data_IF_972070403807
#
_entry.id   IF_972070403807
#
_cell.length_a   1.000
_cell.length_b   1.000
_cell.length_c   1.000
_cell.angle_alpha   90.00
_cell.angle_beta   90.00
_cell.angle_gamma   90.00
#
_symmetry.space_group_name_H-M   'P 1'
#
loop_
_entity.id
_entity.type
_entity.pdbx_description
1 polymer ?
#
# COMPACT_ATOMS: atom_id res chain seq x y z
N UNK A 1 -11.93 -23.32 7.75
CA UNK A 1 -10.37 -22.90 7.54
C UNK A 1 -10.40 -22.51 6.15
N UNK A 2 -9.70 -21.21 5.50
CA UNK A 2 -9.64 -21.96 3.68
C UNK A 2 -8.16 -22.92 4.26
N UNK A 3 -7.80 -23.83 2.59
CA UNK A 3 -6.90 -24.70 2.62
C UNK A 3 -6.34 -24.14 1.29
N UNK A 4 -5.23 -23.92 1.08
CA UNK A 4 -4.11 -23.83 0.05
C UNK A 4 -3.54 -25.36 -0.43
N UNK A 5 -3.75 -25.80 -1.30
CA UNK A 5 -2.99 -26.93 -2.45
C UNK A 5 -1.58 -26.31 -2.80
N UNK A 6 -0.53 -26.94 -2.43
CA UNK A 6 0.69 -26.57 -3.01
C UNK A 6 1.09 -28.38 -3.83
N UNK A 7 2.01 -27.91 -4.84
CA UNK A 7 2.30 -29.09 -5.89
C UNK A 7 3.66 -29.74 -4.99
N UNK A 8 3.92 -30.73 -5.44
CA UNK A 8 5.25 -31.66 -4.50
C UNK A 8 6.45 -30.44 -4.56
N UNK A 9 6.74 -29.96 -5.79
CA UNK A 9 8.16 -29.14 -6.19
C UNK A 9 8.08 -27.89 -4.59
N UNK A 10 6.69 -27.16 -4.96
CA UNK A 10 6.87 -26.00 -4.12
C UNK A 10 6.88 -26.70 -2.34
N UNK A 11 5.90 -27.77 -2.35
CA UNK A 11 6.45 -28.53 -1.01
C UNK A 11 7.66 -28.42 -0.62
N UNK A 12 8.56 -29.58 -1.44
CA UNK A 12 9.97 -29.71 -1.22
C UNK A 12 10.68 -27.82 -1.05
N UNK A 13 10.17 -27.30 -1.90
CA UNK A 13 11.04 -25.58 -1.64
C UNK A 13 10.69 -25.18 -0.29
N UNK A 14 8.87 -25.15 -0.18
CA UNK A 14 8.58 -24.93 1.66
C UNK A 14 9.91 -25.64 2.93
N UNK A 15 10.28 -26.67 2.43
CA UNK A 15 10.96 -27.59 3.77
C UNK A 15 12.84 -26.76 3.18
N UNK A 16 12.76 -26.89 2.46
CA UNK A 16 14.33 -25.91 2.06
C UNK A 16 14.17 -24.36 2.67
N UNK A 17 13.24 -23.37 2.78
CA UNK A 17 12.91 -22.22 3.50
C UNK A 17 12.81 -22.73 4.45
N UNK A 18 12.16 -23.56 5.43
CA UNK A 18 11.22 -24.05 6.57
C UNK A 18 13.05 -24.11 7.54
N UNK A 19 13.63 -25.09 6.79
CA UNK A 19 15.07 -24.60 7.42
C UNK A 19 16.23 -23.44 7.41
N UNK A 20 16.00 -22.79 6.89
CA UNK A 20 16.52 -21.59 6.34
C UNK A 20 16.31 -20.64 6.87
N UNK A 21 14.31 -20.06 7.63
CA UNK A 21 13.71 -19.07 8.10
C UNK A 21 13.90 -19.74 9.56
N UNK A 22 14.12 -20.83 10.05
CA UNK A 22 14.86 -21.56 11.18
C UNK A 22 12.93 -21.69 12.16
N UNK A 23 11.85 -21.67 10.61
CA UNK A 23 10.27 -21.84 11.35
C UNK A 23 10.42 -23.75 11.86
N UNK A 24 9.35 -23.61 12.49
CA UNK A 24 8.62 -25.31 13.32
C UNK A 24 7.93 -26.23 11.96
N UNK A 25 7.09 -24.88 11.08
CA UNK A 25 5.93 -25.69 10.64
C UNK A 25 6.14 -25.21 9.03
N UNK A 26 5.83 -25.98 7.77
CA UNK A 26 5.43 -24.99 6.58
C UNK A 26 4.63 -24.09 6.59
N UNK A 27 3.49 -23.96 7.63
CA UNK A 27 2.15 -23.00 7.15
C UNK A 27 3.09 -21.58 7.86
N UNK A 28 4.01 -21.65 8.84
CA UNK A 28 4.66 -20.38 9.75
C UNK A 28 5.96 -20.02 8.54
N UNK A 29 6.36 -20.77 7.70
CA UNK A 29 7.01 -20.56 6.57
C UNK A 29 6.37 -19.90 5.10
N UNK A 30 5.25 -20.07 5.18
CA UNK A 30 4.71 -19.58 4.03
C UNK A 30 4.04 -18.36 4.43
N UNK A 31 3.53 -18.07 6.25
CA UNK A 31 3.19 -16.81 6.53
C UNK A 31 4.55 -16.00 6.53
N UNK A 32 5.36 -16.71 7.05
CA UNK A 32 6.78 -15.18 6.50
C UNK A 32 7.23 -14.97 5.36
N UNK A 33 7.19 -16.03 4.33
CA UNK A 33 7.31 -15.79 2.97
C UNK A 33 6.58 -14.65 2.70
N UNK A 34 5.03 -14.73 2.58
CA UNK A 34 4.18 -13.82 2.60
C UNK A 34 4.30 -12.75 3.51
N UNK A 35 4.71 -12.34 4.80
CA UNK A 35 4.90 -11.04 5.01
C UNK A 35 6.14 -10.29 4.15
N UNK A 36 7.22 -11.09 4.08
CA UNK A 36 8.25 -10.41 3.69
C UNK A 36 7.80 -9.95 2.11
N UNK A 37 7.01 -10.91 0.99
CA UNK A 37 6.50 -10.63 -0.05
C UNK A 37 5.52 -8.88 0.02
N UNK A 38 4.72 -8.90 1.37
CA UNK A 38 3.66 -7.78 1.16
C UNK A 38 4.67 -6.46 2.38
N UNK A 39 5.46 -6.93 2.66
CA UNK A 39 6.46 -5.47 3.28
C UNK A 39 7.34 -5.25 2.06
N UNK A 40 7.46 -6.04 1.00
CA UNK A 40 8.75 -5.44 -0.31
C UNK A 40 7.73 -4.80 -1.39
N UNK A 41 6.43 -5.29 -1.16
CA UNK A 41 5.36 -4.16 -2.22
C UNK A 41 4.97 -3.00 -1.45
N UNK A 42 5.37 -2.92 -0.35
CA UNK A 42 5.29 -1.87 0.91
C UNK A 42 3.17 -1.86 1.36
N UNK A 43 3.23 -2.92 1.31
CA UNK A 43 1.51 -3.06 1.37
C UNK A 43 1.07 -3.66 2.99
N UNK A 44 0.31 -3.11 3.77
CA UNK A 44 0.37 -3.55 4.78
C UNK A 44 -1.03 -4.57 5.22
N UNK A 45 -0.55 -5.54 6.30
CA UNK A 45 -1.26 -6.90 6.80
C UNK A 45 -2.70 -6.03 7.65
N UNK A 46 -3.55 -6.78 7.55
CA UNK A 46 -4.91 -6.63 8.30
C UNK A 46 -4.13 -6.67 9.93
N UNK A 47 -3.50 -8.21 10.07
CA UNK A 47 -2.60 -8.35 11.02
C UNK A 47 -1.49 -7.16 12.25
N UNK A 48 -1.06 -6.07 11.29
CA UNK A 48 -0.09 -5.72 11.37
C UNK A 48 -0.70 -4.44 12.20
N UNK A 49 0.36 -4.51 13.89
CA UNK A 49 0.32 -3.39 14.92
C UNK A 49 0.12 -1.89 13.77
N UNK A 50 -0.50 -1.01 14.36
CA UNK A 50 -0.88 0.22 13.18
C UNK A 50 -0.12 1.02 14.23
N UNK A 51 0.17 1.22 15.33
CA UNK A 51 1.35 2.23 16.34
C UNK A 51 2.35 1.47 16.09
N UNK A 52 3.27 2.21 15.34
CA UNK A 52 4.71 2.12 16.28
C UNK A 52 5.47 3.49 16.34
N UNK A 53 6.03 3.68 17.41
CA UNK A 53 6.82 5.31 18.00
C UNK A 53 8.04 4.84 17.27
N UNK A 54 8.13 5.44 16.09
CA UNK A 54 9.34 6.02 15.21
C UNK A 54 10.10 7.30 15.75
N UNK A 55 10.90 6.90 16.48
CA UNK A 55 11.73 8.34 16.71
C UNK A 55 13.11 8.56 16.05
N UNK A 56 12.60 9.28 15.16
CA UNK A 56 13.24 9.67 13.85
C UNK A 56 14.20 10.65 14.31
N UNK A 57 15.57 10.25 14.49
CA UNK A 57 16.24 11.57 15.37
C UNK A 57 16.91 12.54 13.96
N UNK A 58 16.94 12.06 12.95
CA UNK A 58 16.51 13.37 11.58
C UNK A 58 15.50 13.61 11.25
N UNK A 59 15.37 14.51 10.74
CA UNK A 59 13.98 15.19 9.85
C UNK A 59 13.77 14.63 8.60
N UNK A 60 12.28 14.55 8.43
CA UNK A 60 11.90 13.31 6.89
C UNK A 60 12.65 14.16 5.45
N UNK A 61 12.89 13.41 4.52
CA UNK A 61 13.63 13.44 3.54
C UNK A 61 12.32 14.03 2.84
N UNK A 62 12.88 15.36 2.73
CA UNK A 62 11.74 15.69 1.46
C UNK A 62 12.08 15.40 -0.14
N UNK A 63 11.27 14.52 -0.80
CA UNK A 63 11.29 13.82 -2.65
C UNK A 63 10.82 15.06 -3.68
N UNK A 64 11.29 15.63 -4.30
CA UNK A 64 10.68 16.14 -5.55
C UNK A 64 9.80 15.28 -6.52
N UNK A 65 10.97 13.84 -6.43
CA UNK A 65 10.20 12.78 -7.29
C UNK A 65 10.35 11.57 -6.28
N UNK A 66 9.09 11.02 -6.54
CA UNK A 66 9.07 9.73 -5.77
C UNK A 66 10.14 8.46 -5.35
N UNK A 67 10.37 8.79 -4.33
CA UNK A 67 11.74 7.36 -4.41
C UNK A 67 10.92 6.22 -4.15
N UNK A 68 11.92 4.98 -4.52
CA UNK A 68 11.24 3.91 -4.20
C UNK A 68 10.88 3.59 -2.72
N UNK A 69 9.20 2.85 -3.09
CA UNK A 69 8.62 2.92 -2.18
C UNK A 69 8.31 1.49 -1.28
N UNK A 70 9.34 0.49 -2.11
CA UNK A 70 9.59 -0.83 -1.31
C UNK A 70 9.61 -0.55 0.16
N UNK A 71 9.53 -1.57 1.29
CA UNK A 71 9.61 -1.78 2.44
C UNK A 71 9.55 -0.13 3.19
N UNK A 72 8.41 0.23 2.86
CA UNK A 72 7.74 1.60 3.40
C UNK A 72 6.53 1.44 3.92
N UNK A 73 6.15 2.22 5.27
CA UNK A 73 5.07 2.24 6.08
C UNK A 73 4.60 4.11 6.19
N UNK A 74 3.52 4.01 5.48
CA UNK A 74 3.25 5.51 6.14
C UNK A 74 2.78 5.91 7.53
N UNK A 75 3.60 7.11 7.82
CA UNK A 75 3.23 7.57 9.17
C UNK A 75 2.35 8.71 9.30
N UNK A 76 2.01 9.65 8.32
CA UNK A 76 1.48 10.31 8.61
C UNK A 76 1.09 10.67 7.18
N UNK A 77 -0.38 11.29 6.97
CA UNK A 77 -0.97 11.59 5.87
C UNK A 77 -1.69 12.56 5.81
N UNK A 78 -2.14 13.68 4.78
CA UNK A 78 -3.32 14.82 5.01
C UNK A 78 -3.91 14.69 2.80
N UNK A 79 -4.93 14.72 2.44
CA UNK A 79 -5.50 14.64 1.42
C UNK A 79 -6.47 15.58 1.73
N UNK A 80 -6.16 17.19 0.99
CA UNK A 80 -7.31 18.16 1.23
C UNK A 80 -7.38 18.36 2.22
N UNK A 81 -6.36 18.64 2.89
CA UNK A 81 -5.95 19.21 4.61
C UNK A 81 -6.70 18.52 5.80
N UNK A 82 -6.78 17.62 5.46
CA UNK A 82 -7.20 16.53 6.45
C UNK A 82 -6.73 15.13 6.40
N UNK A 83 -6.41 15.07 7.57
CA UNK A 83 -5.36 14.02 8.24
C UNK A 83 -6.07 12.97 7.89
N UNK A 84 -5.46 11.85 7.67
CA UNK A 84 -6.03 10.54 7.89
C UNK A 84 -5.39 9.67 9.02
N UNK A 85 -6.83 9.29 9.85
CA UNK A 85 -5.93 8.21 11.27
C UNK A 85 -5.55 6.84 10.60
N UNK A 86 -4.51 6.42 11.20
CA UNK A 86 -3.47 5.23 10.83
C UNK A 86 -3.43 4.69 9.35
N UNK A 87 -2.94 5.96 8.46
CA UNK A 87 -2.22 5.91 7.22
C UNK A 87 -2.04 4.54 6.49
N UNK A 88 -2.45 4.04 5.72
CA UNK A 88 -2.25 3.10 4.89
C UNK A 88 -2.05 3.36 3.35
N UNK A 89 -0.72 2.76 2.77
CA UNK A 89 -0.79 3.32 1.06
C UNK A 89 -2.57 2.89 0.23
N UNK A 90 -2.80 2.00 0.48
CA UNK A 90 -3.86 1.77 -0.09
C UNK A 90 -5.00 2.42 0.39
N UNK A 91 -5.48 2.73 1.58
CA UNK A 91 -6.07 4.13 2.27
C UNK A 91 -5.93 5.34 1.86
N UNK A 92 -4.53 5.53 1.62
CA UNK A 92 -3.70 7.23 0.92
C UNK A 92 -4.92 6.73 -0.42
N UNK A 93 -4.19 5.87 -1.23
CA UNK A 93 -5.16 6.16 -2.56
C UNK A 93 -6.94 6.00 -3.03
N UNK A 94 -7.41 4.35 -1.66
CA UNK A 94 -8.93 5.03 -1.54
C UNK A 94 -9.49 6.30 -1.35
N UNK A 95 -8.69 7.18 -0.50
CA UNK A 95 -9.33 8.64 -0.15
C UNK A 95 -9.47 9.45 -0.93
N UNK A 96 -7.91 9.75 -1.76
CA UNK A 96 -7.86 10.38 -3.41
C UNK A 96 -8.67 9.62 -4.09
N UNK A 97 -9.25 8.46 -4.55
CA UNK A 97 -10.42 8.38 -5.20
C UNK A 97 -11.73 9.06 -4.54
N UNK A 98 -11.97 8.73 -3.54
CA UNK A 98 -13.03 9.24 -2.78
C UNK A 98 -13.49 11.27 -2.92
N UNK A 99 -11.98 11.43 -2.95
CA UNK A 99 -11.94 13.38 -3.50
C UNK A 99 -12.29 13.87 -5.00
N UNK A 100 -11.68 12.64 -5.48
CA UNK A 100 -12.38 12.75 -6.99
C UNK A 100 -13.60 12.27 -7.36
N UNK A 101 -14.12 11.53 -6.47
CA UNK A 101 -15.89 10.75 -6.76
C UNK A 101 -16.66 12.07 -6.49
N UNK A 102 -16.23 12.75 -5.66
CA UNK A 102 -16.96 14.17 -4.92
C UNK A 102 -16.77 15.26 -5.52
N UNK A 103 -15.69 15.14 -6.51
CA UNK A 103 -16.04 16.13 -8.17
C UNK A 103 -17.41 16.13 -8.86
N UNK A 104 -18.08 15.04 -8.88
CA UNK A 104 -19.30 14.35 -9.47
C UNK A 104 -18.85 13.15 -10.67
N UNK A 105 -17.86 12.69 -10.29
CA UNK A 105 -17.50 11.27 -10.76
C UNK A 105 -17.91 9.70 -10.10
N UNK A 106 -18.84 9.08 -10.46
CA UNK A 106 -19.10 7.69 -9.99
C UNK A 106 -19.05 6.46 -10.92
N UNK A 107 -19.57 5.65 -10.87
CA UNK A 107 -19.70 4.05 -11.39
C UNK A 107 -18.28 4.09 -12.56
N UNK A 108 -18.81 3.97 -14.04
CA UNK A 108 -18.16 3.86 -14.46
C UNK A 108 -16.86 4.93 -15.32
N UNK A 109 -17.67 6.39 -14.96
CA UNK A 109 -17.21 7.22 -14.79
C UNK A 109 -15.44 7.72 -14.32
N UNK A 110 -15.76 6.98 -12.85
CA UNK A 110 -15.20 7.00 -11.89
C UNK A 110 -13.77 5.83 -12.30
N UNK A 111 -14.07 4.70 -12.69
CA UNK A 111 -13.09 3.68 -13.23
C UNK A 111 -12.66 4.51 -14.16
N UNK A 112 -13.04 4.68 -15.52
CA UNK A 112 -12.26 5.17 -16.16
C UNK A 112 -11.13 6.44 -15.99
N UNK A 113 -11.54 7.06 -14.91
CA UNK A 113 -10.41 8.30 -14.22
C UNK A 113 -9.70 7.40 -13.82
N UNK A 114 -9.23 6.45 -13.03
CA UNK A 114 -8.23 5.75 -12.23
C UNK A 114 -7.32 5.07 -13.84
N UNK A 115 -6.14 4.95 -13.22
CA UNK A 115 -4.86 3.89 -14.31
C UNK A 115 -4.47 2.74 -13.30
N UNK A 116 -4.86 2.26 -11.45
CA UNK A 116 -5.34 1.23 -11.47
C UNK A 116 -6.34 0.18 -11.48
N UNK A 117 -6.07 -1.00 -11.72
CA UNK A 117 -7.55 -1.70 -11.93
C UNK A 117 -8.76 -1.65 -11.05
N UNK A 118 -9.67 -1.37 -11.82
CA UNK A 118 -10.96 -1.21 -10.92
C UNK A 118 -12.83 -1.64 -11.67
N UNK A 119 -13.15 -1.57 -10.82
CA UNK A 119 -14.47 -2.50 -11.64
C UNK A 119 -15.22 -1.43 -10.96
N UNK A 120 -16.81 -1.48 -12.07
CA UNK A 120 -17.55 -0.40 -11.39
C UNK A 120 -18.95 -1.28 -10.69
N UNK A 121 -18.68 -2.35 -10.95
CA UNK A 121 -19.54 -3.77 -9.55
C UNK A 121 -18.93 -3.86 -8.64
N UNK A 122 -19.91 -4.64 -8.11
CA UNK A 122 -18.85 -5.26 -6.59
C UNK A 122 -18.53 -6.60 -7.28
N UNK A 123 -16.93 -6.46 -6.84
CA UNK A 123 -16.02 -8.16 -7.48
C UNK A 123 -15.27 -8.15 -6.19
N UNK A 124 -15.33 -9.17 -5.93
CA UNK A 124 -13.96 -9.66 -4.55
C UNK A 124 -13.05 -10.25 -5.22
N UNK A 125 -12.83 -10.88 -6.11
CA UNK A 125 -11.88 -12.01 -6.53
C UNK A 125 -10.58 -11.44 -7.28
N UNK A 126 -9.73 -11.90 -7.25
CA UNK A 126 -8.33 -11.88 -8.16
C UNK A 126 -7.57 -10.48 -7.26
N UNK A 127 -7.82 -10.63 -5.78
CA UNK A 127 -7.31 -9.30 -5.39
C UNK A 127 -8.06 -7.65 -5.50
N UNK A 128 -9.19 -8.07 -5.80
CA UNK A 128 -10.17 -7.14 -5.81
C UNK A 128 -10.84 -6.81 -4.87
N UNK A 129 -11.18 -6.09 -3.71
CA UNK A 129 -11.78 -5.46 -2.77
C UNK A 129 -13.22 -4.42 -3.49
N UNK A 130 -14.65 -4.37 -3.18
CA UNK A 130 -15.52 -3.65 -3.52
C UNK A 130 -15.88 -2.46 -1.65
N UNK A 131 -15.95 -1.13 -2.79
CA UNK A 131 -15.39 -0.29 -1.63
C UNK A 131 -17.01 0.31 -1.71
N UNK A 132 -17.48 0.34 -0.70
CA UNK A 132 -19.03 0.70 -0.41
C UNK A 132 -19.46 1.98 -0.80
N UNK A 133 -18.54 2.94 -0.08
CA UNK A 133 -18.68 4.69 -0.37
C UNK A 133 -17.91 5.17 -1.34
N UNK A 134 -17.37 4.33 -2.51
CA UNK A 134 -16.82 4.99 -3.73
C UNK A 134 -17.66 3.76 -4.66
N UNK A 135 -18.47 3.17 -4.32
CA UNK A 135 -19.65 2.70 -5.19
C UNK A 135 -18.67 1.26 -6.58
N UNK A 136 -17.43 1.66 -5.81
CA UNK A 136 -16.50 0.14 -7.22
C UNK A 136 -15.77 -0.52 -6.41
N UNK A 137 -15.12 -1.45 -7.45
CA UNK A 137 -14.07 -2.46 -6.59
C UNK A 137 -12.54 -1.76 -7.21
N UNK A 138 -11.85 -2.03 -6.61
CA UNK A 138 -10.23 -1.66 -6.38
C UNK A 138 -9.57 -2.85 -6.23
N UNK A 139 -8.91 -3.04 -7.11
CA UNK A 139 -7.69 -4.11 -7.06
C UNK A 139 -6.32 -3.40 -5.65
N UNK A 140 -6.04 -4.79 -4.98
CA UNK A 140 -4.67 -4.40 -4.12
C UNK A 140 -3.72 -3.73 -5.04
N UNK A 141 -2.94 -2.91 -4.53
CA UNK A 141 -1.78 -1.76 -5.17
C UNK A 141 -0.56 -1.85 -4.73
N UNK A 142 0.71 -1.93 -4.90
CA UNK A 142 1.86 -1.69 -4.20
C UNK A 142 2.06 -0.20 -3.43
N UNK A 143 2.86 -0.43 -2.69
CA UNK A 143 2.86 1.22 -2.08
C UNK A 143 3.64 2.41 -3.58
N UNK A 144 4.24 1.93 -4.62
CA UNK A 144 4.97 3.07 -5.61
C UNK A 144 3.57 2.85 -6.49
N UNK A 145 2.31 1.81 -6.84
CA UNK A 145 1.79 2.38 -7.61
C UNK A 145 0.13 2.80 -6.88
N UNK A 146 0.00 2.97 -5.90
CA UNK A 146 -0.42 4.04 -4.79
C UNK A 146 -0.53 5.13 -4.88
N UNK A 147 1.36 6.01 -4.81
CA UNK A 147 1.61 6.59 -4.93
C UNK A 147 1.34 7.02 -6.05
N UNK A 148 1.79 6.78 -7.00
CA UNK A 148 1.57 6.97 -8.48
C UNK A 148 0.46 7.47 -9.24
N UNK A 149 -0.49 6.60 -8.66
CA UNK A 149 -1.78 7.02 -8.64
C UNK A 149 -2.58 7.69 -7.93
N UNK A 150 -2.34 8.18 -6.79
CA UNK A 150 -2.62 9.27 -6.35
C UNK A 150 -1.21 10.69 -6.16
N UNK A 151 -0.07 10.73 -6.99
CA UNK A 151 0.32 11.78 -7.46
C UNK A 151 -0.37 12.28 -8.62
N UNK A 152 -0.53 11.75 -9.54
CA UNK A 152 -1.42 11.41 -10.77
C UNK A 152 -2.75 12.71 -10.83
N UNK A 153 -3.84 12.04 -10.06
CA UNK A 153 -5.03 12.50 -9.77
C UNK A 153 -4.91 13.54 -8.73
N UNK A 154 -4.00 14.01 -7.78
CA UNK A 154 -3.76 14.96 -6.89
C UNK A 154 -3.49 16.24 -8.12
N UNK A 155 -2.25 16.13 -9.15
CA UNK A 155 -1.86 16.62 -10.04
C UNK A 155 -3.21 17.30 -11.08
N UNK A 156 -3.70 16.42 -11.28
CA UNK A 156 -4.91 16.33 -12.36
C UNK A 156 -6.04 17.37 -11.83
N UNK A 157 -6.57 16.76 -10.65
CA UNK A 157 -7.68 17.34 -9.76
C UNK A 157 -7.23 18.75 -8.99
N UNK A 158 -6.19 19.20 -8.76
CA UNK A 158 -5.60 20.27 -7.93
C UNK A 158 -6.04 19.97 -6.50
N UNK A 159 -5.77 18.39 -6.01
CA UNK A 159 -6.35 17.98 -4.64
C UNK A 159 -4.67 17.74 -3.72
N UNK A 160 -4.44 19.03 -2.93
CA UNK A 160 -3.30 18.81 -2.06
C UNK A 160 -2.98 17.54 -1.45
N UNK A 161 -2.19 16.71 -1.50
CA UNK A 161 -1.60 15.43 -0.55
C UNK A 161 -0.40 15.80 -0.19
N UNK A 162 -0.09 15.24 1.01
CA UNK A 162 1.30 15.26 2.09
C UNK A 162 1.47 13.66 2.45
N UNK A 163 2.13 12.88 2.35
CA UNK A 163 2.53 12.10 2.90
C UNK A 163 3.94 11.86 3.76
N UNK A 164 4.08 11.81 4.88
CA UNK A 164 5.37 11.22 5.49
C UNK A 164 4.74 9.59 5.70
N UNK A 165 6.25 9.23 5.39
CA UNK A 165 6.42 7.68 5.01
C UNK A 165 8.09 7.43 6.28
N UNK A 166 8.07 5.95 6.26
CA UNK A 166 9.46 5.19 6.81
C UNK A 166 9.70 4.16 6.38
N UNK A 167 11.05 4.32 6.24
CA UNK A 167 11.62 2.88 5.10
C UNK A 167 11.79 1.65 6.76
N UNK A 168 10.78 0.40 6.49
CA UNK A 168 11.77 -0.48 7.11
C UNK A 168 13.04 -0.52 7.58
N UNK A 169 13.45 -1.31 8.76
CA UNK A 169 14.89 -1.60 8.66
C UNK A 169 15.11 -2.93 8.37
N UNK A 170 15.08 -2.66 6.88
CA UNK A 170 15.36 -3.89 5.77
C UNK A 170 16.66 -3.37 5.15
N UNK A 171 17.84 -4.12 4.61
CA UNK A 171 18.55 -3.75 4.34
C UNK A 171 18.14 -3.35 2.82
N UNK A 172 17.44 -4.21 2.21
CA UNK A 172 16.65 -4.37 0.93
C UNK A 172 16.03 -3.01 0.43
N UNK A 173 15.33 -1.92 1.31
CA UNK A 173 14.68 -0.84 1.72
C UNK A 173 16.33 0.55 0.68
N UNK A 174 15.49 1.17 0.11
CA UNK A 174 16.29 2.27 -0.09
C UNK A 174 17.30 3.11 0.36
N UNK A 175 16.28 3.25 1.51
CA UNK A 175 17.27 4.09 2.84
C UNK A 175 16.25 3.66 4.05
N UNK A 176 17.37 2.59 4.89
CA UNK A 176 16.21 1.66 5.89
C UNK A 176 16.92 2.69 6.98
N UNK A 177 15.28 2.55 7.33
CA UNK A 177 14.83 3.10 8.96
C UNK A 177 15.07 5.00 8.63
N UNK A 178 14.83 5.35 7.43
CA UNK A 178 15.08 6.91 7.44
C UNK A 178 13.46 7.07 7.27
N UNK A 179 13.40 8.22 7.46
CA UNK A 179 11.46 8.98 7.15
C UNK A 179 12.04 10.12 5.78
N UNK A 180 10.59 9.50 5.11
CA UNK A 180 10.79 10.65 3.96
C UNK A 180 9.11 11.17 4.19
N UNK A 181 9.23 12.26 2.89
CA UNK A 181 8.44 13.34 2.64
C UNK A 181 8.06 13.52 1.35
N UNK A 182 6.62 12.82 0.52
CA UNK A 182 5.90 13.05 -0.39
C UNK A 182 5.13 14.53 -0.73
N UNK A 183 5.05 15.16 -1.53
CA UNK A 183 4.20 16.24 -1.59
C UNK A 183 3.50 16.16 -3.00
N UNK A 184 2.14 16.12 -3.24
CA UNK A 184 1.68 16.72 -4.73
C UNK A 184 0.33 17.77 -4.61
N UNK A 185 -0.33 18.23 -6.19
CA UNK A 185 -1.39 18.60 -6.02
C UNK A 185 -1.23 19.71 -5.49
N UNK A 186 -0.28 20.41 -5.44
CA UNK A 186 -0.14 21.85 -4.83
C UNK A 186 -0.33 23.01 -6.43
N UNK A 187 -0.78 23.94 -6.32
CA UNK A 187 -0.71 24.82 -7.24
C UNK A 187 0.54 25.93 -6.77
#
# INVERSE_FOLDING_TARGET
MPVVRVNDATFGDLSILKTWYGTKTPSETIDRVVREAMEQLGMERDDEPQEIEITTKDGAIQFETAPGLAFTKPLAASINGKSLRSPRWSAILLTMIAQVKAKGLDGDKLVRELTVPAKAEKYEDEGFKYHPDLGISVQGQSASDCWKEVDRLANKWRIPVMVEFWWRQNPKAQYPGKTGMLRSGQA
#
